data_IF_860524040815
#
_entry.id   IF_860524040815
#
_cell.length_a   1.000
_cell.length_b   1.000
_cell.length_c   1.000
_cell.angle_alpha   90.00
_cell.angle_beta   90.00
_cell.angle_gamma   90.00
#
_symmetry.space_group_name_H-M   'P 1'
#
loop_
_entity.id
_entity.type
_entity.pdbx_description
1 polymer ?
#
# COMPACT_ATOMS: atom_id res chain seq x y z
N UNK A 1 8.24 -22.81 -25.92
CA UNK A 1 6.99 -21.96 -25.28
C UNK A 1 7.72 -20.73 -24.06
N UNK A 2 7.60 -19.14 -24.61
CA UNK A 2 8.08 -18.12 -23.26
C UNK A 2 6.88 -18.42 -22.27
N UNK A 3 7.49 -17.85 -20.85
CA UNK A 3 6.95 -17.37 -20.12
C UNK A 3 5.23 -16.55 -20.30
N UNK A 4 5.41 -15.64 -21.51
CA UNK A 4 4.13 -14.49 -22.26
C UNK A 4 3.56 -15.50 -22.97
N UNK A 5 3.84 -16.52 -23.50
CA UNK A 5 3.35 -17.02 -24.51
C UNK A 5 2.39 -18.73 -23.29
N UNK A 6 2.93 -19.07 -22.28
CA UNK A 6 2.11 -19.37 -21.23
C UNK A 6 1.06 -18.60 -20.75
N UNK A 7 1.16 -17.33 -20.43
CA UNK A 7 0.64 -16.35 -19.49
C UNK A 7 -1.04 -16.47 -20.53
N UNK A 8 -0.42 -16.02 -22.02
CA UNK A 8 -1.21 -15.86 -22.56
C UNK A 8 -2.48 -16.70 -22.84
N UNK A 9 -1.95 -18.49 -22.98
CA UNK A 9 -2.73 -19.48 -22.95
C UNK A 9 -3.64 -19.41 -22.01
N UNK A 10 -3.12 -19.38 -20.94
CA UNK A 10 -3.74 -19.16 -19.38
C UNK A 10 -5.08 -18.66 -18.87
N UNK A 11 -4.75 -17.22 -19.29
CA UNK A 11 -5.48 -16.29 -19.66
C UNK A 11 -7.12 -16.40 -20.58
N UNK A 12 -6.59 -17.53 -21.47
CA UNK A 12 -8.07 -17.84 -22.47
C UNK A 12 -8.33 -18.68 -21.95
N UNK A 13 -7.97 -19.72 -21.23
CA UNK A 13 -8.58 -20.66 -20.24
C UNK A 13 -9.50 -20.21 -19.01
N UNK A 14 -9.86 -19.18 -19.25
CA UNK A 14 -10.05 -18.50 -17.56
C UNK A 14 -11.71 -17.80 -18.29
N UNK A 15 -12.23 -18.46 -17.76
CA UNK A 15 -13.78 -17.15 -17.52
C UNK A 15 -13.71 -15.59 -17.58
N UNK A 16 -14.69 -15.07 -18.09
CA UNK A 16 -14.29 -13.07 -18.36
C UNK A 16 -14.54 -12.64 -17.03
N UNK A 17 -14.82 -12.76 -15.97
CA UNK A 17 -14.65 -12.53 -14.50
C UNK A 17 -13.29 -12.47 -14.09
N UNK A 18 -13.06 -13.93 -14.02
CA UNK A 18 -11.21 -14.00 -13.74
C UNK A 18 -10.64 -13.42 -14.81
N UNK A 19 -10.52 -13.23 -16.04
CA UNK A 19 -9.63 -12.44 -16.91
C UNK A 19 -9.87 -10.75 -16.36
N UNK A 20 -10.67 -10.07 -16.30
CA UNK A 20 -11.13 -8.90 -14.99
C UNK A 20 -9.63 -8.55 -13.73
N UNK A 21 -9.68 -9.91 -12.94
CA UNK A 21 -9.29 -9.78 -11.65
C UNK A 21 -7.83 -10.42 -12.04
N UNK A 22 -7.54 -10.55 -13.27
CA UNK A 22 -5.77 -10.76 -13.96
C UNK A 22 -5.34 -9.67 -14.33
N UNK A 23 -6.34 -8.68 -15.20
CA UNK A 23 -6.06 -7.14 -15.48
C UNK A 23 -5.64 -6.31 -14.48
N UNK A 24 -6.71 -6.42 -13.17
CA UNK A 24 -6.63 -5.51 -11.91
C UNK A 24 -5.24 -6.13 -11.28
N UNK A 25 -4.90 -7.30 -11.21
CA UNK A 25 -3.71 -7.75 -10.41
C UNK A 25 -2.05 -7.08 -10.96
N UNK A 26 -2.29 -7.19 -13.04
CA UNK A 26 -1.58 -6.36 -13.33
C UNK A 26 -1.19 -5.04 -13.16
N UNK A 27 -2.53 -4.10 -12.70
CA UNK A 27 -2.03 -2.93 -12.49
C UNK A 27 -1.70 -2.66 -11.46
N UNK A 28 -1.69 -3.67 -10.20
CA UNK A 28 -1.53 -3.57 -9.16
C UNK A 28 -0.39 -3.74 -9.21
N UNK A 29 0.38 -4.87 -9.53
CA UNK A 29 2.00 -5.48 -9.92
C UNK A 29 2.89 -3.69 -10.20
N UNK A 30 1.86 -3.30 -11.02
CA UNK A 30 2.80 -1.96 -11.79
C UNK A 30 2.82 -1.00 -10.91
N UNK A 31 1.50 -0.68 -9.88
CA UNK A 31 2.01 0.24 -8.80
C UNK A 31 2.48 -0.37 -7.75
N UNK A 32 3.43 -1.73 -7.41
CA UNK A 32 3.39 -2.16 -6.01
C UNK A 32 4.63 -1.86 -6.11
N UNK A 33 5.61 -1.19 -6.69
CA UNK A 33 6.48 -0.63 -6.19
C UNK A 33 6.67 0.81 -5.90
N UNK A 34 5.82 1.56 -6.40
CA UNK A 34 5.26 3.08 -5.98
C UNK A 34 4.51 3.03 -4.93
N UNK A 35 4.09 2.30 -4.85
CA UNK A 35 3.06 1.93 -2.82
C UNK A 35 4.75 1.56 -1.94
N UNK A 36 5.08 0.97 -2.42
CA UNK A 36 6.33 0.80 -1.48
C UNK A 36 7.09 1.71 -1.17
N UNK A 37 7.75 2.41 -2.08
CA UNK A 37 8.33 3.51 -2.07
C UNK A 37 8.20 4.65 -1.39
N UNK A 38 6.60 4.51 -1.30
CA UNK A 38 5.79 6.09 -0.49
C UNK A 38 6.23 5.68 0.63
N UNK A 39 5.38 4.16 1.28
CA UNK A 39 5.70 3.70 2.38
C UNK A 39 6.89 3.95 3.04
N UNK A 40 8.14 3.63 2.31
CA UNK A 40 9.42 3.54 3.06
C UNK A 40 10.02 5.24 3.11
N UNK A 41 9.04 5.57 2.40
CA UNK A 41 9.37 7.07 2.11
C UNK A 41 8.67 8.14 3.54
N UNK A 42 7.55 7.60 3.84
CA UNK A 42 6.45 7.76 4.71
C UNK A 42 7.38 7.56 6.04
N UNK A 43 8.17 6.14 6.44
CA UNK A 43 8.22 5.57 7.47
C UNK A 43 9.30 6.57 7.40
N UNK A 44 10.91 6.79 6.55
CA UNK A 44 11.95 7.62 6.95
C UNK A 44 11.40 9.17 7.06
N UNK A 45 10.25 9.90 6.63
CA UNK A 45 10.24 11.04 6.44
C UNK A 45 9.66 11.29 8.25
N UNK A 46 8.59 10.44 9.11
CA UNK A 46 8.41 10.59 10.06
C UNK A 46 9.60 10.19 11.21
N UNK A 47 10.28 9.38 10.99
CA UNK A 47 11.54 9.05 11.88
C UNK A 47 12.35 10.34 11.78
N UNK A 48 12.73 10.88 10.94
CA UNK A 48 13.45 11.75 10.75
C UNK A 48 12.91 13.39 11.25
N UNK A 49 11.52 13.32 10.78
CA UNK A 49 10.72 14.63 11.81
C UNK A 49 10.76 14.58 13.28
N UNK A 50 10.53 13.04 13.78
CA UNK A 50 10.60 13.05 15.26
C UNK A 50 11.88 12.63 15.96
N UNK A 51 12.88 13.23 15.14
CA UNK A 51 14.49 12.65 15.60
C UNK A 51 14.65 14.20 16.54
N UNK A 52 15.42 13.74 17.76
CA UNK A 52 15.55 14.82 18.49
C UNK A 52 13.81 15.35 19.56
N UNK A 53 12.84 14.74 19.28
CA UNK A 53 11.99 15.19 19.91
C UNK A 53 11.33 13.40 20.73
N UNK A 54 12.23 12.75 20.62
CA UNK A 54 11.51 11.37 21.22
C UNK A 54 11.37 11.38 22.97
N UNK A 55 12.23 11.94 23.86
CA UNK A 55 11.99 11.82 24.76
C UNK A 55 10.62 13.03 25.46
N UNK A 56 10.25 13.72 24.33
CA UNK A 56 9.46 14.75 24.77
C UNK A 56 8.25 14.50 25.26
N UNK A 57 7.77 15.05 26.36
CA UNK A 57 6.20 14.61 26.69
C UNK A 57 5.10 15.29 26.13
N UNK A 58 4.48 14.17 25.91
CA UNK A 58 2.92 14.81 24.66
C UNK A 58 2.14 15.76 25.50
N UNK A 59 1.77 16.75 25.33
CA UNK A 59 1.34 17.86 25.80
C UNK A 59 -0.35 17.75 25.77
N UNK A 60 -0.56 16.60 24.68
CA UNK A 60 -1.94 16.00 24.71
C UNK A 60 -2.16 14.69 25.29
N UNK A 61 -3.42 15.09 25.66
CA UNK A 61 -4.45 13.74 26.24
C UNK A 61 -5.51 13.42 25.66
N UNK A 62 -6.20 12.43 25.94
CA UNK A 62 -7.82 12.16 25.68
C UNK A 62 -9.00 13.09 26.17
N UNK A 63 -7.94 14.07 27.14
CA UNK A 63 -9.31 14.61 27.89
C UNK A 63 -9.27 15.97 26.55
N UNK A 64 -8.43 16.07 25.78
CA UNK A 64 -8.66 17.37 24.35
C UNK A 64 -9.51 16.61 23.28
N UNK A 65 -9.92 15.59 23.48
CA UNK A 65 -10.76 15.36 21.96
C UNK A 65 -12.15 16.20 22.39
N UNK A 66 -12.58 16.86 21.56
CA UNK A 66 -13.91 17.69 21.50
C UNK A 66 -15.23 16.23 21.28
N UNK A 67 -14.91 15.45 20.36
CA UNK A 67 -15.70 14.14 19.70
C UNK A 67 -15.60 13.38 20.38
N UNK A 68 -16.22 12.93 20.87
CA UNK A 68 -16.55 11.32 21.55
C UNK A 68 -17.70 10.48 21.12
N UNK A 69 -17.47 9.77 20.38
CA UNK A 69 -18.70 8.30 20.33
C UNK A 69 -18.35 7.67 21.15
N UNK A 70 -19.83 7.05 21.49
CA UNK A 70 -20.37 5.97 22.16
C UNK A 70 -21.61 4.99 21.59
#
# INVERSE_FOLDING_TARGET
>A
MSLEEKIIQYIHELPEHERAEVLDFIDYLKNRGKRKEIKEWSEFSLSSAMRGMESEETPYSIDDLKETFS
#
